data_IF_578810272496
#
_entry.id   IF_578810272496
#
_cell.length_a   1.000
_cell.length_b   1.000
_cell.length_c   1.000
_cell.angle_alpha   90.00
_cell.angle_beta   90.00
_cell.angle_gamma   90.00
#
_symmetry.space_group_name_H-M   'P 1'
#
loop_
_entity.id
_entity.type
_entity.pdbx_description
1 polymer ?
#
# COMPACT_ATOMS: atom_id res chain seq x y z
N UNK A 1 -17.75 4.79 13.72
CA UNK A 1 -16.56 4.62 13.24
C UNK A 1 -15.57 5.75 12.96
N UNK A 2 -14.36 5.54 13.81
CA UNK A 2 -13.44 6.49 13.67
C UNK A 2 -13.07 6.91 12.77
N UNK A 3 -12.62 5.76 11.48
CA UNK A 3 -12.04 5.77 10.46
C UNK A 3 -13.20 6.64 9.33
N UNK A 4 -12.82 7.87 8.57
CA UNK A 4 -13.22 8.60 7.73
C UNK A 4 -12.79 8.66 6.05
N UNK A 5 -13.30 7.84 4.57
CA UNK A 5 -12.97 8.55 4.29
C UNK A 5 -12.78 9.89 3.46
N UNK A 6 -11.98 10.82 3.29
CA UNK A 6 -12.21 12.11 2.80
C UNK A 6 -12.04 12.09 1.23
N UNK A 7 -11.71 11.10 0.51
CA UNK A 7 -11.51 11.05 -0.97
C UNK A 7 -11.22 9.70 -1.45
N UNK A 8 -11.90 9.47 -2.97
CA UNK A 8 -11.12 8.33 -3.60
C UNK A 8 -10.65 8.94 -4.95
N UNK A 9 -9.94 8.47 -4.77
CA UNK A 9 -9.29 8.58 -6.59
C UNK A 9 -8.57 7.88 -7.42
N UNK A 10 -8.98 7.73 -8.49
CA UNK A 10 -8.39 6.56 -9.36
C UNK A 10 -7.01 7.09 -9.62
N UNK A 11 -5.69 5.82 -9.82
CA UNK A 11 -4.50 6.40 -10.04
C UNK A 11 -4.41 5.05 -11.36
N UNK A 12 -3.69 4.75 -12.02
CA UNK A 12 -2.80 3.65 -12.43
C UNK A 12 -1.07 3.93 -12.29
N UNK A 13 -0.89 2.70 -12.40
CA UNK A 13 0.69 2.59 -11.58
C UNK A 13 1.41 1.94 -13.38
N UNK A 14 2.94 2.35 -13.69
CA UNK A 14 3.48 1.86 -14.83
C UNK A 14 4.15 0.46 -14.28
N UNK A 15 4.46 -0.53 -14.80
CA UNK A 15 5.30 -1.60 -14.41
C UNK A 15 6.26 -1.60 -13.60
N UNK A 16 7.02 -2.03 -11.97
CA UNK A 16 7.58 -1.69 -11.21
C UNK A 16 8.35 -2.82 -10.65
N UNK A 17 9.55 -2.77 -9.68
CA UNK A 17 9.95 -3.74 -9.60
C UNK A 17 9.53 -3.37 -7.56
N UNK A 18 8.67 -4.30 -6.84
CA UNK A 18 8.34 -3.98 -5.79
C UNK A 18 9.74 -4.39 -4.33
N UNK A 19 10.77 -4.07 -4.15
CA UNK A 19 11.75 -4.27 -3.12
C UNK A 19 11.70 -4.67 -1.90
N UNK A 20 11.28 -5.79 -1.08
CA UNK A 20 11.14 -5.86 0.53
C UNK A 20 11.36 -6.79 1.04
N UNK A 21 10.26 -7.43 2.16
CA UNK A 21 10.17 -8.82 2.32
C UNK A 21 9.00 -9.11 2.62
N UNK A 22 8.77 -10.75 2.19
CA UNK A 22 7.54 -11.36 1.80
C UNK A 22 7.99 -12.09 3.36
N UNK A 23 5.97 -12.01 3.50
CA UNK A 23 5.60 -12.70 4.68
C UNK A 23 4.40 -13.42 4.75
N UNK A 24 4.24 -14.21 4.91
CA UNK A 24 2.98 -15.11 5.08
C UNK A 24 2.45 -15.68 6.28
N UNK A 25 1.10 -15.30 6.43
CA UNK A 25 0.84 -15.09 7.76
C UNK A 25 0.92 -13.64 8.35
N UNK A 26 1.79 -13.40 9.07
CA UNK A 26 1.72 -12.49 10.30
C UNK A 26 3.17 -11.54 9.87
N UNK A 27 2.83 -9.92 9.58
CA UNK A 27 3.54 -9.47 8.65
C UNK A 27 4.80 -8.69 10.16
N UNK A 28 5.44 -8.51 9.72
CA UNK A 28 6.48 -8.18 11.15
C UNK A 28 7.33 -6.76 11.13
N UNK A 29 6.51 -5.76 11.04
CA UNK A 29 6.87 -4.42 11.11
C UNK A 29 8.40 -4.01 12.07
N UNK A 30 8.19 -4.81 13.36
CA UNK A 30 9.09 -4.56 13.97
C UNK A 30 10.30 -4.40 13.83
N UNK A 31 10.66 -5.72 12.91
CA UNK A 31 11.82 -6.23 12.50
C UNK A 31 12.56 -5.32 11.59
N UNK A 32 11.35 -4.69 10.71
CA UNK A 32 11.87 -3.34 9.51
C UNK A 32 12.63 -2.38 10.40
N UNK A 33 12.06 -2.11 11.58
CA UNK A 33 12.57 -0.49 12.29
C UNK A 33 13.38 -1.47 12.77
N UNK A 34 13.33 -2.31 13.41
CA UNK A 34 15.10 -2.74 13.96
C UNK A 34 16.42 -3.10 13.28
N UNK A 35 15.87 -3.58 12.18
CA UNK A 35 16.88 -3.63 11.17
C UNK A 35 17.34 -2.38 10.24
N UNK A 36 16.83 -1.23 10.10
CA UNK A 36 16.72 -0.15 9.47
C UNK A 36 16.44 -0.35 8.04
N UNK A 37 16.12 -1.08 7.82
CA UNK A 37 15.27 -2.01 6.29
C UNK A 37 15.26 -1.00 5.37
N UNK A 38 14.71 -0.11 5.63
CA UNK A 38 14.08 1.18 5.26
C UNK A 38 14.99 2.18 4.01
N UNK A 39 16.22 2.26 5.30
CA UNK A 39 17.49 3.42 5.26
C UNK A 39 18.20 2.43 4.17
N UNK A 40 18.26 1.48 3.88
CA UNK A 40 18.49 0.56 3.04
C UNK A 40 17.88 0.11 1.98
N UNK A 41 16.95 0.33 2.14
CA UNK A 41 16.39 0.85 0.25
C UNK A 41 16.53 1.76 -0.66
N UNK A 42 16.56 3.36 0.67
CA UNK A 42 16.57 4.21 -0.07
C UNK A 42 18.18 4.41 -0.38
N UNK A 43 19.02 4.09 -0.09
CA UNK A 43 20.54 4.01 -0.55
C UNK A 43 20.54 3.37 -2.14
N UNK A 44 19.50 2.76 -2.52
CA UNK A 44 19.51 1.95 -4.20
C UNK A 44 19.30 2.98 -5.02
N UNK A 45 20.04 2.84 -6.32
CA UNK A 45 20.33 4.08 -7.19
C UNK A 45 18.79 3.81 -7.96
N UNK A 46 18.54 5.19 -8.25
CA UNK A 46 17.36 5.26 -9.05
C UNK A 46 16.53 5.68 -7.87
N UNK A 47 15.38 6.55 -8.15
CA UNK A 47 14.16 7.15 -7.30
C UNK A 47 13.26 5.92 -7.41
N UNK A 48 12.84 5.87 -6.15
CA UNK A 48 11.48 5.12 -5.86
C UNK A 48 10.60 5.77 -6.95
N UNK A 49 9.73 4.77 -7.07
CA UNK A 49 8.23 5.47 -8.55
C UNK A 49 7.07 4.54 -8.00
N UNK A 50 5.96 5.59 -8.09
CA UNK A 50 4.62 5.57 -8.19
C UNK A 50 4.44 5.70 -6.54
N UNK A 51 4.90 7.06 -6.52
CA UNK A 51 4.74 7.74 -4.96
C UNK A 51 5.84 6.76 -4.02
N UNK A 52 6.68 7.75 -3.21
CA UNK A 52 7.46 7.40 -2.98
C UNK A 52 8.05 7.07 -1.34
N UNK A 53 6.93 6.45 -0.87
CA UNK A 53 6.61 6.43 0.39
C UNK A 53 6.88 5.08 0.83
N UNK A 54 7.08 4.61 1.99
CA UNK A 54 7.27 2.91 2.42
C UNK A 54 5.19 2.36 2.14
N UNK A 55 5.46 1.00 1.38
CA UNK A 55 4.58 0.26 1.00
C UNK A 55 4.72 -0.95 2.20
N UNK A 56 3.58 -0.85 2.51
CA UNK A 56 2.56 -2.44 2.98
C UNK A 56 1.46 -2.65 2.09
N UNK A 57 1.81 -4.10 1.34
CA UNK A 57 1.08 -4.67 0.29
C UNK A 57 0.88 -5.88 0.94
N UNK A 58 -0.61 -6.48 0.09
CA UNK A 58 -0.91 -7.58 0.57
C UNK A 58 -1.83 -7.83 -1.17
N UNK A 59 -1.76 -9.50 -1.16
CA UNK A 59 -2.76 -10.02 -2.18
C UNK A 59 -2.93 -11.22 -2.01
N UNK A 60 -3.99 -11.91 -2.19
CA UNK A 60 -4.31 -13.41 -2.15
C UNK A 60 -3.22 -14.54 -2.90
N UNK A 61 -2.87 -15.33 -2.68
CA UNK A 61 -2.52 -16.32 -3.57
C UNK A 61 -2.59 -17.57 -3.27
N UNK A 62 -3.26 -18.15 -3.92
CA UNK A 62 -3.59 -19.83 -3.73
C UNK A 62 -4.86 -19.74 -2.08
N UNK A 63 -5.42 -18.81 -1.90
CA UNK A 63 -6.29 -18.39 -0.99
C UNK A 63 -5.44 -17.91 0.57
N UNK A 64 -4.27 -17.86 0.14
CA UNK A 64 -3.40 -17.20 1.27
C UNK A 64 -3.33 -15.70 1.19
N UNK A 65 -3.13 -14.87 2.67
CA UNK A 65 -2.60 -13.80 2.66
C UNK A 65 -0.76 -13.56 2.12
N UNK A 66 -0.57 -13.06 1.30
CA UNK A 66 0.66 -12.54 1.17
C UNK A 66 1.53 -11.44 1.36
N UNK A 67 1.96 -10.61 2.53
CA UNK A 67 2.39 -9.63 2.48
C UNK A 67 3.66 -9.62 2.38
N UNK A 68 3.96 -7.86 1.87
CA UNK A 68 5.02 -7.74 1.63
C UNK A 68 5.53 -5.94 2.49
N UNK A 69 6.63 -6.05 2.69
CA UNK A 69 6.75 -4.54 2.85
C UNK A 69 8.26 -3.71 2.11
N UNK A 70 8.33 -3.25 1.86
CA UNK A 70 9.03 -1.85 0.62
C UNK A 70 8.62 -1.26 0.23
N UNK A 71 9.14 -0.81 -1.01
CA UNK A 71 9.19 0.29 -1.63
C UNK A 71 9.02 -0.25 -3.22
N UNK A 72 8.17 0.75 -4.27
CA UNK A 72 8.58 0.64 -5.50
C UNK A 72 9.72 1.21 -6.40
N UNK A 73 10.17 0.45 -6.75
CA UNK A 73 11.56 0.94 -8.13
C UNK A 73 10.94 0.78 -9.62
N UNK A 74 11.89 1.12 -10.12
CA UNK A 74 12.05 0.79 -11.91
C UNK A 74 11.94 -0.55 -12.11
N UNK A 75 11.27 -1.23 -12.80
CA UNK A 75 11.37 -2.06 -12.91
C UNK A 75 13.10 -2.50 -13.69
N UNK A 76 13.97 -3.80 -13.42
CA UNK A 76 14.99 -4.70 -13.69
C UNK A 76 16.10 -3.52 -12.73
N UNK A 77 15.22 -2.94 -11.77
CA UNK A 77 16.49 -2.42 -10.39
C UNK A 77 16.60 -3.46 -9.71
N UNK A 78 18.84 -3.72 -9.65
CA UNK A 78 18.80 -4.46 -8.86
C UNK A 78 18.66 -4.59 -7.31
N UNK A 79 18.35 -5.79 -7.12
CA UNK A 79 18.22 -6.28 -5.65
C UNK A 79 19.24 -6.37 -4.55
N UNK A 80 18.87 -5.07 -3.21
CA UNK A 80 20.34 -5.92 -2.51
C UNK A 80 20.18 -7.19 -2.48
N UNK A 81 21.33 -7.48 -1.46
CA UNK A 81 21.67 -8.70 -0.63
C UNK A 81 20.95 -8.87 0.25
N UNK A 82 20.18 -10.23 0.47
CA UNK A 82 18.99 -9.99 1.71
C UNK A 82 17.87 -9.70 1.35
N UNK A 83 17.31 -8.68 0.18
CA UNK A 83 16.11 -8.81 0.04
C UNK A 83 15.54 -9.68 -1.07
N UNK A 84 14.00 -9.49 -0.93
CA UNK A 84 13.46 -10.17 -1.77
C UNK A 84 12.76 -8.87 -2.78
N UNK A 85 12.22 -10.14 -4.10
CA UNK A 85 10.98 -8.51 -5.21
C UNK A 85 10.27 -9.58 -5.83
N UNK A 86 9.29 -8.53 -5.98
CA UNK A 86 8.27 -8.97 -7.33
C UNK A 86 8.20 -7.85 -8.22
N UNK A 87 7.92 -8.53 -9.83
CA UNK A 87 7.58 -7.35 -10.36
C UNK A 87 5.80 -7.27 -10.41
N UNK A 88 5.71 -6.32 -10.56
CA UNK A 88 4.47 -5.97 -10.75
C UNK A 88 3.89 -5.58 -12.05
N UNK A 89 2.78 -6.03 -12.78
CA UNK A 89 2.68 -5.19 -13.87
C UNK A 89 2.29 -4.18 -13.50
N UNK A 90 1.91 -3.12 -14.47
CA UNK A 90 0.98 -2.41 -15.14
C UNK A 90 -0.63 -2.29 -14.34
N UNK A 91 -1.15 -1.29 -13.36
CA UNK A 91 -2.12 -1.79 -12.78
C UNK A 91 -3.03 -0.46 -12.61
N UNK A 92 -4.57 -0.37 -12.65
CA UNK A 92 -5.31 0.68 -11.92
C UNK A 92 -6.20 0.29 -10.41
N UNK A 93 -5.91 1.03 -9.81
CA UNK A 93 -6.18 1.31 -8.49
C UNK A 93 -6.95 2.54 -8.32
N UNK A 94 -7.60 2.30 -7.08
CA UNK A 94 -8.75 3.48 -6.21
C UNK A 94 -7.96 3.76 -5.17
N UNK A 95 -7.38 4.74 -4.86
CA UNK A 95 -6.69 5.15 -3.57
C UNK A 95 -8.17 5.94 -2.99
N UNK A 96 -8.01 5.14 -1.59
CA UNK A 96 -9.10 5.92 -0.24
C UNK A 96 -8.32 6.49 0.74
N UNK A 97 -8.26 7.49 0.94
CA UNK A 97 -7.61 8.57 1.58
C UNK A 97 -8.43 8.54 3.14
N UNK A 98 -7.76 7.65 4.07
CA UNK A 98 -8.30 7.39 5.31
C UNK A 98 -8.05 8.06 6.43
N UNK A 99 -8.94 8.95 6.89
CA UNK A 99 -9.05 9.78 7.96
C UNK A 99 -9.17 9.08 9.25
N UNK A 100 -8.49 9.73 10.35
CA UNK A 100 -8.56 8.64 11.94
C UNK A 100 -7.35 9.09 12.61
N UNK A 101 -7.26 8.77 13.69
CA UNK A 101 -6.74 9.32 15.09
C UNK A 101 -5.18 8.17 14.92
N UNK A 102 -3.90 8.88 14.73
CA UNK A 102 -2.80 8.98 14.65
C UNK A 102 -2.54 7.44 15.55
N UNK A 103 -1.79 5.95 15.14
CA UNK A 103 -1.67 5.08 16.00
C UNK A 103 -3.13 3.89 16.19
N UNK A 104 -3.90 4.46 15.11
CA UNK A 104 -5.69 3.33 15.59
C UNK A 104 -5.18 2.54 14.67
N UNK A 105 -5.82 1.26 15.70
CA UNK A 105 -5.49 -0.04 14.75
C UNK A 105 -7.02 0.03 13.53
N UNK A 106 -7.89 0.77 13.78
CA UNK A 106 -9.08 0.97 13.02
C UNK A 106 -8.87 1.15 11.44
N UNK A 107 -7.73 1.68 10.55
CA UNK A 107 -6.96 1.74 9.84
C UNK A 107 -6.62 0.60 8.94
N UNK A 108 -6.57 -0.42 9.93
CA UNK A 108 -6.39 -2.23 9.27
C UNK A 108 -6.94 -3.45 9.26
N UNK A 109 -8.58 -2.87 9.62
CA UNK A 109 -9.23 -4.05 10.17
C UNK A 109 -9.74 -4.62 8.76
N UNK A 110 -10.66 -5.76 8.76
CA UNK A 110 -11.71 -5.52 8.17
C UNK A 110 -12.90 -4.75 7.37
N UNK A 111 -13.29 -4.39 8.70
CA UNK A 111 -14.66 -3.25 8.36
C UNK A 111 -14.03 -2.09 8.10
N UNK A 112 -13.15 -1.56 7.85
CA UNK A 112 -12.22 -0.47 7.14
C UNK A 112 -12.18 -0.88 5.78
N UNK A 113 -11.93 -1.75 5.47
CA UNK A 113 -11.87 -2.70 4.06
C UNK A 113 -12.64 -3.04 3.40
N UNK A 114 -13.94 -3.24 4.23
CA UNK A 114 -15.63 -3.26 3.72
C UNK A 114 -16.07 -1.88 3.30
N UNK A 115 -15.94 -0.76 3.96
CA UNK A 115 -15.92 0.48 3.95
C UNK A 115 -15.73 0.85 2.79
N UNK A 116 -14.57 1.01 2.24
CA UNK A 116 -13.38 0.93 1.06
C UNK A 116 -14.35 0.33 -0.01
N UNK A 117 -14.60 -0.98 0.02
CA UNK A 117 -15.35 -1.88 -0.92
C UNK A 117 -17.14 -0.97 -1.45
N UNK A 118 -17.80 -0.83 -0.49
CA UNK A 118 -18.90 -0.21 -0.56
C UNK A 118 -18.84 1.03 -1.20
N UNK A 119 -17.39 2.00 -1.28
CA UNK A 119 -17.10 3.18 -1.85
C UNK A 119 -16.87 2.69 -3.15
N UNK A 120 -16.07 1.85 -3.58
CA UNK A 120 -16.05 1.56 -5.30
C UNK A 120 -17.26 1.61 -5.29
N UNK A 121 -18.11 0.75 -5.34
CA UNK A 121 -19.45 0.20 -5.37
C UNK A 121 -20.28 1.76 -5.62
N UNK A 122 -20.56 2.88 -4.86
CA UNK A 122 -20.50 3.76 -5.37
C UNK A 122 -19.84 4.75 -6.40
N UNK A 123 -18.81 4.79 -6.63
CA UNK A 123 -18.40 5.18 -7.92
C UNK A 123 -18.18 4.53 -9.12
N UNK A 124 -19.28 3.20 -9.02
CA UNK A 124 -19.20 2.32 -10.41
C UNK A 124 -17.79 1.39 -10.72
N UNK A 125 -17.28 1.81 -9.44
CA UNK A 125 -15.55 0.80 -9.72
C UNK A 125 -15.59 -0.76 -8.92
N UNK A 126 -14.67 -1.61 -9.92
CA UNK A 126 -15.07 -2.93 -9.66
C UNK A 126 -13.72 -3.68 -8.81
N UNK A 127 -13.91 -4.09 -7.66
CA UNK A 127 -12.75 -5.00 -7.07
C UNK A 127 -11.91 -5.94 -8.11
N UNK A 128 -10.76 -5.51 -8.47
CA UNK A 128 -9.77 -6.98 -8.98
C UNK A 128 -9.73 -7.75 -8.24
N UNK A 129 -10.06 -9.10 -7.66
CA UNK A 129 -10.56 -9.75 -6.87
C UNK A 129 -9.46 -10.58 -6.91
N UNK A 130 -8.56 -10.76 -5.11
CA UNK A 130 -7.38 -11.59 -4.52
C UNK A 130 -5.88 -10.81 -5.06
N UNK A 131 -6.57 -9.31 -6.19
CA UNK A 131 -5.19 -8.95 -6.65
C UNK A 131 -4.47 -7.48 -5.31
N UNK A 132 -3.27 -6.69 -5.75
CA UNK A 132 -3.18 -6.08 -4.98
C UNK A 132 -3.62 -5.23 -3.91
N UNK A 133 -3.99 -4.94 -2.65
CA UNK A 133 -4.17 -3.44 -2.25
C UNK A 133 -2.94 -3.19 -1.53
N UNK A 134 -2.36 -1.75 -1.45
CA UNK A 134 -1.35 -1.15 -0.71
C UNK A 134 -1.74 -0.11 0.18
N UNK A 135 -0.78 -0.18 0.85
CA UNK A 135 -0.88 0.83 2.47
C UNK A 135 0.03 1.76 1.97
N UNK A 136 0.02 3.05 1.65
CA UNK A 136 1.05 4.22 1.31
C UNK A 136 1.12 4.66 2.53
N UNK A 137 2.48 4.77 3.40
CA UNK A 137 2.66 5.77 4.21
C UNK A 137 3.33 7.21 4.08
N UNK A 138 2.48 8.05 3.75
CA UNK A 138 3.56 9.47 2.78
C UNK A 138 3.25 10.00 4.02
N UNK A 139 4.81 10.95 4.04
CA UNK A 139 5.03 11.83 4.63
C UNK A 139 4.12 13.24 3.77
N UNK A 140 4.06 14.22 4.72
CA UNK A 140 3.95 14.56 6.02
C UNK A 140 2.00 14.17 6.58
N UNK A 141 1.42 13.38 5.35
CA UNK A 141 0.00 13.30 6.08
C UNK A 141 -0.49 12.03 6.85
N UNK A 142 0.67 10.99 6.13
CA UNK A 142 0.52 10.42 7.95
C UNK A 142 1.38 9.97 8.95
N UNK A 143 2.83 11.05 8.92
CA UNK A 143 3.74 11.13 9.69
C UNK A 143 3.61 12.09 10.91
N UNK A 144 2.76 13.43 10.25
CA UNK A 144 2.62 14.17 11.05
C UNK A 144 0.67 14.61 11.46
N UNK A 145 0.21 14.37 12.57
CA UNK A 145 -0.95 14.45 12.75
C UNK A 145 -1.15 16.20 12.69
N UNK A 146 -2.70 16.61 12.66
CA UNK A 146 -3.23 17.60 12.09
C UNK A 146 -3.87 18.02 13.88
N UNK A 147 -4.07 19.07 13.64
CA UNK A 147 -4.65 19.92 15.27
C UNK A 147 -5.69 18.69 16.05
N UNK A 148 -6.19 17.87 14.98
CA UNK A 148 -7.21 17.17 16.09
C UNK A 148 -6.52 15.71 16.36
N UNK A 149 -5.27 15.58 16.03
CA UNK A 149 -4.32 14.26 16.37
C UNK A 149 -4.53 13.19 15.52
N UNK A 150 -5.25 13.77 14.20
CA UNK A 150 -5.35 12.63 12.76
C UNK A 150 -4.57 12.74 11.75
N UNK A 151 -3.86 11.71 11.05
CA UNK A 151 -3.22 11.31 10.30
C UNK A 151 -4.22 10.90 8.95
N UNK A 152 -3.95 10.55 7.74
CA UNK A 152 -4.05 10.49 6.54
C UNK A 152 -3.43 9.41 6.53
N UNK A 153 -4.17 8.03 5.78
CA UNK A 153 -3.46 6.84 5.24
C UNK A 153 -4.09 7.20 4.09
N UNK A 154 -2.78 6.48 2.75
CA UNK A 154 -3.44 6.43 1.28
C UNK A 154 -3.90 4.97 1.51
N UNK A 155 -4.58 4.11 1.23
CA UNK A 155 -5.36 2.55 1.19
C UNK A 155 -5.56 2.52 -0.25
N UNK A 156 -4.71 2.02 -1.04
CA UNK A 156 -5.35 1.70 -2.67
C UNK A 156 -5.23 -0.06 -2.64
N UNK A 157 -6.54 -0.33 -3.47
CA UNK A 157 -7.25 -1.51 -3.59
C UNK A 157 -7.27 -0.98 -5.67
N UNK A 158 -6.56 -2.34 -6.32
CA UNK A 158 -6.32 -2.66 -7.48
C UNK A 158 -7.83 -2.87 -8.15
N UNK A 159 -7.99 -1.97 -8.78
CA UNK A 159 -9.57 -2.21 -9.98
C UNK A 159 -9.73 -2.81 -11.25
N UNK A 160 -10.74 -2.99 -11.54
CA UNK A 160 -10.88 -3.56 -13.15
C UNK A 160 -10.80 -2.17 -13.82
N UNK A 161 -10.15 -2.46 -15.00
CA UNK A 161 -10.35 -1.31 -15.83
C UNK A 161 -11.93 -1.36 -16.65
N UNK A 162 -12.68 -0.24 -16.48
CA UNK A 162 -13.87 -0.55 -17.17
C UNK A 162 -13.56 -0.50 -18.72
N UNK A 163 -14.32 -1.49 -19.41
CA UNK A 163 -14.47 -2.00 -21.03
C UNK A 163 -15.08 -0.77 -21.83
N UNK A 164 -13.87 -0.05 -22.84
CA UNK A 164 -14.75 0.85 -23.19
C UNK A 164 -16.33 0.91 -23.87
#
# INVERSE_FOLDING_TARGET
MEIQILKVEQESCTAARFIGKRYVGNVNWEEWWSNNWFDVLETIPGLPINDNGYIGAVRIVDGMPEYWIGMFFPVDTDVPSGFEYVDIEPLNYAVFYLYGKENSSEFYTMATHDLCLEELKAHNLKRKEDDWCFERYNCPRFTTPDTNGNVILDYAVSIEVPMP
#
